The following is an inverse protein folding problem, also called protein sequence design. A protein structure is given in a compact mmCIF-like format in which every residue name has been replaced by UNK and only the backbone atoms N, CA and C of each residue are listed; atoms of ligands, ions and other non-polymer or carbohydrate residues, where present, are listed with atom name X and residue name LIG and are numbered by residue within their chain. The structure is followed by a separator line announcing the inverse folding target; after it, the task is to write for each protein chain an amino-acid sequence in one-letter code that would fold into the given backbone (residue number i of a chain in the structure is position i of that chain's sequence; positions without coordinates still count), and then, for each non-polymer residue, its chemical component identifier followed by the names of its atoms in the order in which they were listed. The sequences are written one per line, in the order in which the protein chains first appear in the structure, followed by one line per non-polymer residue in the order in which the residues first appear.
data_IF_273466611355
#
_entry.id   IF_273466611355
#
_cell.length_a   1.000
_cell.length_b   1.000
_cell.length_c   1.000
_cell.angle_alpha   90.00
_cell.angle_beta   90.00
_cell.angle_gamma   90.00
#
_symmetry.space_group_name_H-M   'P 1'
#
loop_
_entity.id
_entity.type
_entity.pdbx_description
1 polymer ?
#
# COMPACT_ATOMS: atom_id res chain seq x y z
N UNK A 1 8.76 15.69 -20.26
CA UNK A 1 8.36 15.70 -18.80
C UNK A 1 9.12 14.57 -18.47
N UNK A 2 10.01 15.28 -17.46
CA UNK A 2 10.62 13.95 -16.02
C UNK A 2 9.49 13.30 -15.46
N UNK A 3 9.02 12.21 -15.37
CA UNK A 3 8.07 11.56 -14.55
C UNK A 3 8.23 10.57 -14.13
N UNK A 4 8.34 9.88 -12.89
CA UNK A 4 8.49 8.63 -11.94
C UNK A 4 6.80 7.87 -12.08
N UNK A 5 6.84 7.37 -12.49
CA UNK A 5 5.92 6.50 -11.58
C UNK A 5 5.85 5.60 -10.78
N UNK A 6 5.42 5.28 -9.55
CA UNK A 6 5.13 4.43 -8.51
C UNK A 6 4.35 3.75 -8.40
N UNK A 7 4.95 2.23 -8.29
CA UNK A 7 3.50 0.97 -8.25
C UNK A 7 5.07 -0.15 -6.87
N UNK A 8 3.50 -0.55 -6.64
CA UNK A 8 4.03 -1.88 -5.66
C UNK A 8 4.32 -2.85 -6.84
N UNK A 9 3.55 -3.55 -7.50
CA UNK A 9 3.73 -4.57 -8.60
C UNK A 9 3.76 -3.90 -9.87
N UNK A 10 4.80 -4.17 -10.75
CA UNK A 10 4.84 -3.92 -11.68
C UNK A 10 4.05 -5.09 -12.75
N UNK A 11 2.96 -4.90 -13.10
CA UNK A 11 2.23 -5.72 -13.73
C UNK A 11 2.03 -5.33 -15.09
N UNK A 12 1.32 -5.81 -16.20
CA UNK A 12 0.86 -5.44 -17.82
C UNK A 12 -0.20 -4.76 -17.81
N UNK A 13 -0.66 -4.36 -16.57
CA UNK A 13 -1.76 -3.12 -16.64
C UNK A 13 -0.79 -2.04 -16.67
N UNK A 14 0.14 -2.04 -15.08
CA UNK A 14 0.95 -0.76 -14.94
C UNK A 14 2.32 -0.75 -16.16
N UNK A 15 2.49 -1.19 -16.79
CA UNK A 15 3.56 -1.39 -17.84
C UNK A 15 3.04 -0.53 -18.74
N UNK A 16 1.67 -1.33 -19.38
CA UNK A 16 0.66 -0.57 -20.38
C UNK A 16 0.02 0.95 -19.97
N UNK A 17 0.14 1.73 -18.83
CA UNK A 17 0.30 2.92 -18.00
C UNK A 17 1.37 3.83 -18.18
N UNK A 18 2.31 2.88 -17.60
CA UNK A 18 3.73 3.75 -17.85
C UNK A 18 4.18 4.29 -19.53
N UNK A 19 3.38 3.47 -20.23
CA UNK A 19 3.77 3.72 -21.88
C UNK A 19 2.56 4.74 -22.05
N UNK A 20 1.97 4.47 -21.71
CA UNK A 20 0.63 5.81 -22.41
C UNK A 20 1.26 7.02 -21.84
N UNK A 21 1.70 7.19 -20.27
CA UNK A 21 1.53 7.85 -19.42
C UNK A 21 3.08 8.92 -20.17
N UNK A 22 3.80 8.20 -20.90
CA UNK A 22 5.23 8.31 -21.90
C UNK A 22 6.18 8.56 -20.45
N UNK A 23 6.26 7.97 -19.05
CA UNK A 23 7.05 7.90 -18.43
C UNK A 23 8.40 7.56 -18.31
N UNK A 24 9.70 8.26 -17.65
CA UNK A 24 11.13 8.16 -18.34
C UNK A 24 11.74 6.61 -17.40
N UNK A 25 10.66 6.72 -15.55
CA UNK A 25 11.35 5.60 -15.01
C UNK A 25 9.77 5.05 -14.03
N UNK A 26 10.30 3.92 -13.77
CA UNK A 26 8.88 3.10 -13.17
C UNK A 26 9.79 2.66 -11.64
N UNK A 27 9.69 2.83 -11.05
CA UNK A 27 9.71 2.71 -9.25
C UNK A 27 9.01 1.75 -8.59
N UNK A 28 9.18 0.21 -9.04
CA UNK A 28 8.63 -0.35 -8.46
C UNK A 28 9.21 -1.25 -7.31
N UNK A 29 8.28 -0.99 -6.05
CA UNK A 29 8.51 -1.73 -4.61
C UNK A 29 8.79 -3.02 -4.74
N UNK A 30 8.27 -4.00 -5.66
CA UNK A 30 8.47 -5.29 -5.70
C UNK A 30 9.49 -5.21 -7.27
N UNK A 31 11.12 -5.72 -6.91
CA UNK A 31 11.32 -6.72 -7.94
C UNK A 31 10.60 -7.54 -8.75
N UNK A 32 10.26 -6.71 -10.05
CA UNK A 32 9.66 -7.73 -11.26
C UNK A 32 10.85 -8.81 -10.82
N UNK A 33 12.15 -8.51 -11.63
CA UNK A 33 12.91 -9.66 -12.16
C UNK A 33 13.68 -10.23 -10.38
N UNK A 34 12.64 -10.79 -9.47
CA UNK A 34 12.74 -11.74 -8.11
C UNK A 34 14.26 -12.86 -8.26
N UNK A 35 13.63 -13.85 -9.60
CA UNK A 35 14.84 -14.61 -10.03
C UNK A 35 15.72 -14.29 -11.48
N UNK A 36 16.73 -14.63 -11.51
CA UNK A 36 17.37 -14.33 -12.25
C UNK A 36 16.71 -14.80 -13.88
N UNK A 37 16.47 -14.22 -14.63
CA UNK A 37 16.23 -15.02 -15.89
C UNK A 37 17.34 -16.19 -16.26
N UNK A 38 16.59 -17.29 -16.95
CA UNK A 38 17.27 -17.69 -17.94
C UNK A 38 17.44 -17.86 -19.67
N UNK A 39 15.97 -16.84 -20.03
CA UNK A 39 16.20 -16.41 -21.17
C UNK A 39 14.56 -15.40 -20.91
N UNK A 40 14.84 -14.62 -22.37
CA UNK A 40 13.82 -13.76 -22.07
C UNK A 40 12.68 -13.97 -23.50
N UNK A 41 11.96 -14.25 -23.07
CA UNK A 41 10.70 -14.91 -24.39
C UNK A 41 9.78 -13.59 -24.73
N UNK A 42 8.70 -13.51 -25.22
CA UNK A 42 7.47 -13.21 -25.62
C UNK A 42 6.25 -14.28 -25.37
N UNK A 43 6.79 -15.09 -24.68
CA UNK A 43 5.73 -16.35 -23.96
C UNK A 43 5.27 -15.69 -22.40
N UNK A 44 6.37 -15.42 -21.78
CA UNK A 44 5.88 -14.97 -20.28
C UNK A 44 5.24 -13.84 -20.72
N UNK A 45 4.30 -13.51 -19.96
CA UNK A 45 3.66 -11.74 -19.64
C UNK A 45 4.09 -10.65 -18.85
N UNK A 46 5.09 -11.52 -17.78
CA UNK A 46 6.25 -10.40 -17.07
C UNK A 46 7.18 -10.01 -18.10
N UNK A 47 8.07 -11.32 -18.71
CA UNK A 47 8.77 -10.78 -19.78
C UNK A 47 8.44 -9.96 -21.15
N UNK A 48 7.33 -9.84 -21.50
CA UNK A 48 6.55 -9.39 -22.29
C UNK A 48 6.85 -7.54 -21.77
N UNK A 49 6.43 -7.31 -20.45
CA UNK A 49 6.15 -6.08 -20.02
C UNK A 49 7.47 -5.55 -20.42
N UNK A 50 8.56 -6.45 -19.73
CA UNK A 50 9.87 -5.77 -19.75
C UNK A 50 10.45 -5.22 -20.51
N UNK A 51 10.13 -6.23 -22.12
CA UNK A 51 10.86 -5.92 -23.34
C UNK A 51 9.63 -4.31 -23.83
N UNK A 52 8.70 -4.59 -23.53
CA UNK A 52 7.94 -3.24 -24.61
C UNK A 52 8.16 -1.69 -23.71
N UNK A 53 8.85 -1.79 -22.16
CA UNK A 53 9.38 -1.05 -21.39
C UNK A 53 10.84 -0.48 -22.13
N UNK A 54 11.49 -1.80 -22.08
CA UNK A 54 12.80 -1.33 -22.75
C UNK A 54 12.89 -0.81 -24.29
N UNK A 55 11.92 -1.04 -25.17
CA UNK A 55 11.80 -0.65 -25.86
C UNK A 55 11.32 0.83 -26.78
N UNK A 56 10.09 1.57 -25.21
CA UNK A 56 10.19 2.68 -25.05
C UNK A 56 11.02 3.45 -24.27
N UNK A 57 12.24 2.78 -24.19
CA UNK A 57 13.26 3.81 -23.15
C UNK A 57 12.79 3.89 -22.02
N UNK A 58 11.92 2.79 -20.99
CA UNK A 58 11.65 3.18 -19.36
C UNK A 58 12.36 2.51 -18.52
N UNK A 59 12.60 3.04 -17.69
CA UNK A 59 13.85 2.72 -16.84
C UNK A 59 12.82 2.17 -15.74
N UNK A 60 13.39 0.66 -15.33
CA UNK A 60 12.77 -0.26 -13.89
C UNK A 60 13.58 -0.16 -13.00
N UNK A 61 13.25 0.62 -11.81
CA UNK A 61 13.51 0.41 -10.45
C UNK A 61 13.42 0.01 -9.27
N UNK A 62 13.65 -1.30 -8.41
CA UNK A 62 12.94 -1.86 -6.87
C UNK A 62 13.53 -1.84 -6.25
N UNK A 63 13.25 -0.87 -5.08
CA UNK A 63 13.83 -0.77 -3.52
C UNK A 63 13.73 -1.63 -2.52
N UNK A 64 12.39 -2.49 -2.79
CA UNK A 64 11.77 -3.27 -1.83
C UNK A 64 12.26 -3.19 -0.55
N UNK A 65 12.89 -3.95 0.17
CA UNK A 65 13.21 -4.48 1.37
C UNK A 65 14.20 -3.02 1.74
N UNK A 66 15.14 -2.49 1.33
CA UNK A 66 15.91 -1.52 1.45
C UNK A 66 15.14 -0.05 2.12
N UNK A 67 13.72 -0.36 1.65
CA UNK A 67 12.82 1.29 2.06
C UNK A 67 12.02 0.06 3.39
N UNK A 68 11.76 -1.00 3.12
CA UNK A 68 11.39 -1.80 4.66
C UNK A 68 12.42 -1.09 5.94
N UNK A 69 13.74 -1.46 5.85
CA UNK A 69 14.75 -1.54 6.54
C UNK A 69 15.53 -0.25 7.25
N UNK A 70 15.13 0.97 6.09
CA UNK A 70 15.23 1.99 6.24
C UNK A 70 14.58 3.28 7.60
N UNK A 71 15.42 4.09 8.26
CA UNK A 71 14.61 5.19 8.73
C UNK A 71 13.88 5.47 7.97
N UNK A 72 12.46 6.38 8.62
CA UNK A 72 11.36 6.91 8.21
C UNK A 72 11.10 6.09 6.88
N UNK A 73 11.02 4.76 6.55
CA UNK A 73 10.66 3.97 5.59
C UNK A 73 9.26 3.34 6.01
N UNK A 74 9.44 2.15 5.03
CA UNK A 74 8.07 1.91 5.08
C UNK A 74 7.30 0.91 6.31
N UNK A 75 8.23 0.31 7.06
CA UNK A 75 7.88 -0.40 8.69
C UNK A 75 7.80 1.27 9.41
N UNK A 76 8.40 2.36 9.18
CA UNK A 76 8.23 3.27 10.51
C UNK A 76 6.78 4.09 10.15
N UNK A 77 6.38 4.01 9.07
CA UNK A 77 5.16 4.34 8.20
C UNK A 77 3.58 3.68 9.08
N UNK A 78 4.07 2.47 9.05
CA UNK A 78 3.16 1.39 9.63
C UNK A 78 3.27 1.70 11.10
N UNK A 79 4.50 1.93 12.10
CA UNK A 79 4.54 2.22 13.37
C UNK A 79 3.39 3.42 13.65
N UNK A 80 3.46 4.48 12.45
CA UNK A 80 3.31 6.40 12.64
C UNK A 80 0.95 5.80 12.60
N UNK A 81 1.28 4.71 11.53
CA UNK A 81 -0.59 4.28 12.09
C UNK A 81 -0.98 3.94 13.20
N UNK A 82 -0.11 3.02 13.50
CA UNK A 82 -0.50 1.95 14.71
C UNK A 82 -0.11 3.04 16.34
N UNK A 83 0.34 4.11 15.94
CA UNK A 83 0.90 4.99 17.20
C UNK A 83 -0.40 6.68 16.65
N UNK A 84 -1.03 6.34 15.98
CA UNK A 84 -1.65 7.86 15.76
C UNK A 84 -0.66 9.11 15.31
N UNK A 85 0.74 8.72 15.04
CA UNK A 85 1.55 10.25 14.51
C UNK A 85 2.17 10.17 13.12
N UNK A 86 0.81 9.98 12.13
CA UNK A 86 1.22 9.81 10.61
C UNK A 86 1.10 11.55 10.87
N UNK A 87 1.94 12.22 9.75
CA UNK A 87 1.99 13.61 9.66
C UNK A 87 0.78 14.05 8.97
N UNK A 88 0.64 15.03 8.92
CA UNK A 88 -0.40 15.83 7.92
C UNK A 88 -0.52 15.60 6.75
N UNK A 89 -1.59 15.30 6.18
CA UNK A 89 -1.76 14.70 4.29
C UNK A 89 -0.98 16.18 4.19
N UNK A 90 -0.30 16.62 2.70
CA UNK A 90 -0.18 17.25 2.09
C UNK A 90 -1.33 18.17 1.32
N UNK A 91 -1.45 19.01 1.05
CA UNK A 91 -2.94 19.72 0.69
C UNK A 91 -2.03 19.47 -1.08
N UNK A 92 -3.14 18.90 -1.76
CA UNK A 92 -3.38 18.16 -3.20
C UNK A 92 -3.48 19.31 -4.01
N UNK A 93 -2.39 19.81 -4.40
CA UNK A 93 -2.40 20.87 -5.53
C UNK A 93 -2.99 20.91 -7.01
N UNK A 94 -3.77 19.85 -6.86
CA UNK A 94 -4.33 19.85 -8.48
C UNK A 94 -5.68 19.95 -8.31
N UNK A 95 -6.49 20.70 -8.63
CA UNK A 95 -8.03 20.67 -9.27
C UNK A 95 -8.24 19.73 -10.63
N UNK A 96 -8.09 18.75 -10.45
CA UNK A 96 -8.77 17.52 -11.23
C UNK A 96 -10.72 17.77 -10.99
N UNK A 97 -11.46 18.62 -11.92
CA UNK A 97 -12.37 18.48 -12.13
C UNK A 97 -12.96 17.25 -12.14
N UNK A 98 -13.50 16.46 -10.71
CA UNK A 98 -14.14 15.16 -10.78
C UNK A 98 -15.67 15.33 -11.57
N UNK A 99 -15.70 15.06 -12.50
CA UNK A 99 -16.65 14.69 -13.31
C UNK A 99 -17.98 14.38 -11.67
N UNK A 100 -18.80 14.84 -11.24
CA UNK A 100 -19.97 14.62 -10.24
C UNK A 100 -20.39 13.33 -11.66
N UNK A 101 -20.31 11.86 -10.67
CA UNK A 101 -21.15 10.96 -10.84
C UNK A 101 -22.29 10.13 -9.78
N UNK A 102 -23.03 11.92 -10.58
CA UNK A 102 -24.64 11.91 -9.84
C UNK A 102 -25.39 11.42 -11.36
N UNK A 103 -25.01 10.31 -11.45
CA UNK A 103 -25.87 10.05 -13.00
C UNK A 103 -26.22 8.39 -12.66
N UNK A 104 -26.33 7.65 -11.32
CA UNK A 104 -26.59 6.53 -11.77
C UNK A 104 -27.86 6.01 -10.91
N UNK A 105 -29.15 6.90 -11.21
CA UNK A 105 -30.84 6.67 -11.07
C UNK A 105 -31.12 6.02 -12.73
N UNK A 106 -31.57 5.01 -12.80
CA UNK A 106 -32.24 4.75 -13.85
C UNK A 106 -31.72 4.29 -14.86
N UNK A 107 -31.33 2.94 -15.42
CA UNK A 107 -30.96 2.39 -16.65
C UNK A 107 -31.39 0.72 -16.21
N UNK A 108 -32.67 0.34 -16.71
CA UNK A 108 -33.31 -0.38 -16.67
C UNK A 108 -33.04 -1.55 -18.02
N UNK A 109 -31.99 -2.19 -18.07
CA UNK A 109 -31.47 -2.81 -18.76
C UNK A 109 -32.11 -3.90 -19.28
N UNK A 110 -33.33 -4.19 -19.86
CA UNK A 110 -33.64 -5.64 -20.39
C UNK A 110 -33.33 -6.23 -21.25
N UNK A 111 -31.71 -6.93 -20.88
CA UNK A 111 -31.67 -8.06 -21.78
C UNK A 111 -32.44 -9.25 -21.84
N UNK A 112 -31.85 -9.60 -23.44
CA UNK A 112 -33.56 -10.83 -23.22
C UNK A 112 -33.18 -11.94 -23.34
N UNK A 113 -33.92 -12.69 -22.73
CA UNK A 113 -33.45 -14.05 -22.62
C UNK A 113 -32.79 -14.98 -23.73
N UNK A 114 -31.87 -15.55 -22.85
CA UNK A 114 -31.84 -17.09 -24.12
C UNK A 114 -30.58 -17.56 -23.07
N UNK A 115 -30.99 -18.88 -22.99
CA UNK A 115 -30.20 -20.55 -22.33
C UNK A 115 -30.59 -20.15 -20.71
N UNK A 116 -31.60 -20.82 -20.22
CA UNK A 116 -32.24 -21.90 -19.74
C UNK A 116 -31.07 -22.16 -18.02
N UNK A 117 -30.78 -21.25 -17.47
CA UNK A 117 -30.31 -21.79 -16.11
C UNK A 117 -31.51 -21.49 -15.28
N UNK A 118 -31.86 -22.49 -14.01
CA UNK A 118 -32.78 -22.42 -13.43
C UNK A 118 -32.64 -21.37 -12.41
N UNK A 119 -33.08 -20.32 -11.86
CA UNK A 119 -33.05 -19.26 -11.29
C UNK A 119 -32.66 -20.13 -9.78
N UNK A 120 -31.05 -19.81 -9.57
CA UNK A 120 -30.91 -19.99 -8.20
C UNK A 120 -31.49 -18.67 -7.23
N UNK A 121 -32.16 -19.48 -6.65
CA UNK A 121 -32.42 -18.97 -5.09
C UNK A 121 -31.39 -18.70 -4.50
N UNK A 122 -30.44 -17.21 -4.89
CA UNK A 122 -29.01 -16.93 -4.45
C UNK A 122 -28.92 -15.99 -4.14
N UNK A 123 -28.36 -16.02 -2.91
CA UNK A 123 -27.24 -15.28 -2.07
C UNK A 123 -26.55 -14.34 -2.90
N UNK A 124 -26.95 -12.86 -3.49
CA UNK A 124 -25.54 -12.25 -4.20
C UNK A 124 -24.70 -12.22 -3.49
N UNK A 125 -23.40 -11.31 -4.29
CA UNK A 125 -21.98 -11.25 -3.77
C UNK A 125 -21.81 -9.56 -4.56
N UNK A 126 -21.33 -9.09 -4.24
CA UNK A 126 -20.35 -7.89 -4.28
C UNK A 126 -19.01 -8.47 -5.09
N UNK A 127 -18.49 -7.58 -6.28
CA UNK A 127 -17.54 -7.49 -7.00
C UNK A 127 -16.61 -7.14 -5.51
N UNK A 128 -15.38 -8.14 -6.01
CA UNK A 128 -13.93 -7.53 -5.45
C UNK A 128 -13.48 -6.66 -5.35
N UNK A 129 -13.25 -5.70 -3.63
CA UNK A 129 -13.57 -4.43 -3.79
C UNK A 129 -11.96 -4.36 -3.05
N UNK A 130 -11.03 -2.96 -3.42
CA UNK A 130 -9.62 -2.98 -2.70
C UNK A 130 -9.99 -1.98 -1.66
N UNK A 131 -8.46 -1.99 -0.93
CA UNK A 131 -8.36 -0.21 0.17
C UNK A 131 -8.73 0.55 -1.13
N UNK A 132 -9.35 1.55 -0.49
CA UNK A 132 -9.08 2.74 -1.35
C UNK A 132 -7.93 3.76 -0.73
N UNK A 133 -7.79 5.20 -1.86
CA UNK A 133 -6.66 5.77 -1.75
C UNK A 133 -6.99 6.21 0.05
N UNK A 134 -6.28 6.07 0.83
CA UNK A 134 -6.08 6.60 2.28
C UNK A 134 -6.41 8.50 1.59
N UNK A 135 -7.79 8.70 2.52
CA UNK A 135 -8.01 10.36 2.58
C UNK A 135 -7.58 11.30 3.17
N UNK A 136 -7.05 12.45 3.06
CA UNK A 136 -6.91 13.30 4.14
C UNK A 136 -7.94 13.84 4.79
N UNK A 137 -9.19 13.59 3.76
CA UNK A 137 -10.23 14.32 3.78
C UNK A 137 -11.79 13.73 5.17
N UNK A 138 -11.20 13.04 6.26
CA UNK A 138 -11.69 12.77 7.21
C UNK A 138 -11.46 13.43 8.65
N UNK A 139 -11.22 15.22 8.96
CA UNK A 139 -11.08 15.61 10.26
C UNK A 139 -11.57 15.56 11.47
N UNK A 140 -12.29 14.30 11.50
CA UNK A 140 -13.27 14.62 12.88
C UNK A 140 -13.13 13.76 13.89
N UNK A 141 -11.93 12.42 13.77
CA UNK A 141 -11.86 11.79 14.84
C UNK A 141 -10.15 10.95 14.41
N UNK A 142 -9.11 12.13 14.65
CA UNK A 142 -8.26 11.91 14.82
C UNK A 142 -7.96 10.96 16.33
N UNK A 143 -7.50 9.66 16.28
CA UNK A 143 -7.69 8.99 17.71
C UNK A 143 -6.35 10.04 18.44
N UNK A 144 -6.34 10.47 19.58
CA UNK A 144 -5.08 11.12 19.60
C UNK A 144 -3.75 10.06 20.24
N UNK A 145 -2.47 10.89 20.21
CA UNK A 145 -1.12 10.26 19.49
C UNK A 145 -0.95 9.73 20.99
N UNK A 146 -0.62 8.35 20.94
CA UNK A 146 -0.26 7.56 22.01
C UNK A 146 1.15 7.75 21.82
N UNK A 147 1.94 7.95 23.56
CA UNK A 147 3.32 8.08 23.80
C UNK A 147 3.38 6.32 24.01
N UNK A 148 4.75 6.38 22.98
CA UNK A 148 5.65 5.00 22.95
C UNK A 148 7.13 5.31 22.55
N UNK A 149 7.58 4.54 22.69
CA UNK A 149 9.05 3.87 21.72
C UNK A 149 9.20 2.59 20.99
N UNK A 150 10.02 3.29 19.67
CA UNK A 150 10.40 1.74 18.58
C UNK A 150 11.77 1.35 18.88
N UNK A 151 11.76 0.27 18.48
CA UNK A 151 13.01 -0.97 18.41
C UNK A 151 13.04 -1.53 16.89
N UNK A 152 14.50 -1.41 16.50
CA UNK A 152 14.35 -2.61 15.48
C UNK A 152 14.33 -3.75 15.88
N UNK A 153 13.88 -4.88 14.96
CA UNK A 153 13.43 -6.03 15.56
C UNK A 153 14.77 -6.88 15.28
N UNK A 154 15.29 -6.76 13.59
CA UNK A 154 16.80 -7.40 13.33
C UNK A 154 17.24 -6.42 12.50
N UNK A 155 18.05 -5.93 13.33
CA UNK A 155 19.38 -4.76 12.84
C UNK A 155 19.90 -4.97 11.81
N UNK A 156 19.90 -4.01 11.08
CA UNK A 156 20.99 -4.02 9.52
C UNK A 156 22.56 -4.25 10.38
N UNK A 157 23.65 -4.91 9.39
CA UNK A 157 24.51 -5.06 9.74
C UNK A 157 25.28 -3.57 9.90
N UNK A 158 25.83 -3.10 10.35
CA UNK A 158 26.93 -2.01 10.66
C UNK A 158 28.09 -1.91 9.31
N UNK A 159 27.38 -1.14 7.63
CA UNK A 159 28.34 -1.13 6.92
C UNK A 159 29.40 0.05 6.92
N UNK A 160 31.04 -0.42 7.07
CA UNK A 160 31.78 0.51 7.64
C UNK A 160 32.21 1.82 6.68
N UNK A 161 31.13 1.46 4.85
CA UNK A 161 31.59 2.16 3.80
C UNK A 161 30.12 3.79 3.97
N UNK A 162 29.17 3.68 4.85
CA UNK A 162 28.33 5.21 4.80
C UNK A 162 28.92 5.75 5.97
N UNK A 163 29.22 6.75 5.48
CA UNK A 163 29.37 7.54 6.74
C UNK A 163 28.83 8.59 7.21
N UNK A 164 27.12 8.13 6.63
CA UNK A 164 26.15 8.94 6.89
C UNK A 164 25.14 8.49 8.26
N UNK A 165 25.39 9.68 9.33
CA UNK A 165 25.06 9.31 10.56
C UNK A 165 23.75 9.44 10.69
N UNK A 166 22.34 9.18 9.65
CA UNK A 166 21.08 9.25 9.34
C UNK A 166 21.34 7.38 9.78
N UNK A 167 21.56 6.52 9.22
CA UNK A 167 21.38 5.18 9.16
C UNK A 167 21.95 4.40 9.88
N UNK A 168 21.89 4.14 10.76
CA UNK A 168 22.62 3.60 12.25
C UNK A 168 21.55 2.25 12.63
N UNK A 169 22.65 0.77 12.94
CA UNK A 169 22.03 -0.44 13.47
C UNK A 169 20.39 -0.19 14.06
N UNK A 170 21.02 0.91 15.05
CA UNK A 170 19.55 0.96 16.02
C UNK A 170 18.48 1.64 15.23
N UNK A 171 17.79 2.14 14.23
CA UNK A 171 17.35 2.92 13.11
C UNK A 171 16.97 2.09 11.83
N UNK A 172 17.71 1.22 11.77
CA UNK A 172 18.04 0.33 10.18
C UNK A 172 17.68 -1.05 10.77
N UNK A 173 16.94 -1.85 9.89
CA UNK A 173 16.58 -3.02 10.01
C UNK A 173 15.16 -3.65 9.87
N UNK A 174 15.25 -5.07 9.50
CA UNK A 174 13.58 -5.51 9.30
C UNK A 174 12.61 -5.69 10.68
N UNK A 175 11.69 -5.15 10.30
CA UNK A 175 10.55 -4.72 11.49
C UNK A 175 10.85 -4.18 12.51
N UNK A 176 9.62 -3.30 13.38
CA UNK A 176 10.17 -2.64 14.28
C UNK A 176 8.56 -3.15 15.58
N UNK A 177 9.35 -3.15 16.80
CA UNK A 177 8.95 -2.91 18.08
C UNK A 177 8.53 -1.68 18.39
N UNK A 178 7.22 -1.56 18.17
CA UNK A 178 6.58 -0.65 19.26
C UNK A 178 6.03 -0.98 20.78
N UNK A 179 6.30 -0.04 21.49
CA UNK A 179 5.99 -0.36 23.20
C UNK A 179 5.09 0.85 23.36
N UNK A 180 3.77 0.99 24.19
CA UNK A 180 3.04 2.01 24.39
C UNK A 180 3.42 2.25 25.57
N UNK A 181 3.73 3.98 26.11
CA UNK A 181 3.31 3.88 27.20
C UNK A 181 2.18 3.67 28.78
N UNK A 182 1.13 3.59 27.37
CA UNK A 182 -0.35 3.01 28.24
C UNK A 182 -0.72 1.71 27.62
N UNK A 183 -1.20 0.66 28.46
CA UNK A 183 -1.73 -0.09 27.15
C UNK A 183 -3.19 0.45 26.19
N UNK A 184 -3.29 0.20 25.12
CA UNK A 184 -3.97 0.53 23.88
C UNK A 184 -5.24 -0.73 23.55
N UNK A 185 -6.56 -0.52 23.59
CA UNK A 185 -7.88 -1.30 23.60
C UNK A 185 -7.58 -1.97 21.96
N UNK A 186 -7.42 -3.21 21.77
CA UNK A 186 -7.50 -3.57 20.60
C UNK A 186 -8.26 -3.04 19.66
N UNK A 187 -9.26 -2.90 19.56
CA UNK A 187 -10.48 -2.28 18.83
C UNK A 187 -10.01 -0.85 18.10
N UNK A 188 -9.27 -0.30 18.81
CA UNK A 188 -8.88 1.06 18.76
C UNK A 188 -7.15 0.95 17.68
N UNK A 189 -7.02 0.21 17.92
CA UNK A 189 -5.80 -0.05 16.96
C UNK A 189 -6.02 -0.97 15.74
N UNK A 190 -6.79 -1.64 15.70
CA UNK A 190 -7.59 -2.15 14.34
C UNK A 190 -8.51 -0.92 13.63
N UNK A 191 -9.15 0.23 14.02
CA UNK A 191 -9.19 1.26 13.43
C UNK A 191 -8.52 2.05 12.92
N UNK A 192 -7.85 2.11 14.33
CA UNK A 192 -6.42 3.01 13.27
C UNK A 192 -5.73 2.23 12.26
N UNK A 193 -5.32 0.80 12.16
CA UNK A 193 -5.07 -0.15 10.66
C UNK A 193 -5.76 0.22 9.61
N UNK A 194 -7.05 0.21 10.03
CA UNK A 194 -8.44 0.06 8.54
C UNK A 194 -8.00 1.37 7.93
N UNK A 195 -8.04 2.66 8.81
CA UNK A 195 -7.69 3.93 8.38
C UNK A 195 -6.76 4.42 7.60
N UNK A 196 -5.50 4.09 8.36
CA UNK A 196 -4.64 4.39 7.91
C UNK A 196 -3.98 3.27 6.39
N UNK A 197 -4.54 1.83 6.26
CA UNK A 197 -4.31 1.84 5.19
C UNK A 197 -5.31 1.93 3.83
N UNK A 198 -6.17 2.44 4.03
CA UNK A 198 -7.15 3.13 3.19
C UNK A 198 -8.54 2.70 3.36
N UNK A 199 -9.13 2.00 4.25
CA UNK A 199 -10.50 1.76 4.81
C UNK A 199 -10.40 0.30 4.17
N UNK A 200 -9.93 -0.43 4.11
CA UNK A 200 -10.75 -2.01 3.77
C UNK A 200 -11.70 -2.32 3.91
N UNK A 201 -12.83 -2.95 2.91
CA UNK A 201 -13.98 -3.48 3.72
C UNK A 201 -14.20 -4.30 4.63
N UNK A 202 -12.95 -5.22 4.61
CA UNK A 202 -12.27 -6.49 5.63
C UNK A 202 -11.04 -6.97 5.23
N UNK A 203 -10.46 -7.55 6.65
CA UNK A 203 -9.30 -7.86 7.23
C UNK A 203 -9.45 -8.91 7.94
N UNK A 204 -8.20 -9.86 7.59
CA UNK A 204 -8.39 -11.08 8.72
C UNK A 204 -7.52 -10.47 9.69
N UNK A 205 -8.01 -10.68 11.41
CA UNK A 205 -7.86 -10.56 12.67
C UNK A 205 -7.88 -12.11 13.15
N UNK A 206 -6.80 -12.50 13.60
CA UNK A 206 -6.60 -13.78 14.48
C UNK A 206 -6.61 -13.22 16.13
N UNK A 207 -7.22 -13.87 16.97
CA UNK A 207 -6.94 -13.54 18.28
C UNK A 207 -7.08 -14.99 19.33
N UNK A 208 -7.21 -14.54 20.50
CA UNK A 208 -6.78 -16.24 21.69
C UNK A 208 -8.16 -16.73 21.42
N UNK A 209 -8.45 -18.06 21.30
CA UNK A 209 -9.93 -18.20 21.21
C UNK A 209 -10.95 -18.11 22.81
N UNK A 210 -10.10 -17.79 23.34
CA UNK A 210 -10.63 -17.37 24.69
C UNK A 210 -11.09 -15.83 25.25
N UNK A 211 -10.52 -15.13 24.18
CA UNK A 211 -10.72 -13.97 24.70
C UNK A 211 -11.71 -13.26 23.45
N UNK A 212 -12.06 -12.28 23.76
CA UNK A 212 -13.17 -11.25 22.65
C UNK A 212 -11.94 -9.83 22.55
N UNK A 213 -12.56 -9.66 20.81
CA UNK A 213 -11.80 -8.33 20.42
C UNK A 213 -11.90 -6.88 21.55
N UNK A 214 -12.86 -6.67 21.74
CA UNK A 214 -13.10 -6.04 22.91
C UNK A 214 -12.58 -5.25 24.11
N UNK A 215 -12.25 -6.68 24.54
CA UNK A 215 -11.77 -6.96 26.00
C UNK A 215 -9.79 -7.03 26.02
N UNK A 216 -9.28 -7.07 24.85
CA UNK A 216 -7.98 -6.97 24.85
C UNK A 216 -7.28 -5.63 24.75
N UNK A 217 -6.16 -5.52 25.50
CA UNK A 217 -5.02 -4.63 25.73
C UNK A 217 -3.98 -4.93 25.05
N UNK A 218 -3.32 -4.18 24.39
CA UNK A 218 -2.32 -4.56 23.66
C UNK A 218 -0.83 -3.08 24.11
N UNK A 219 0.00 -3.68 24.51
CA UNK A 219 0.89 -2.77 24.81
C UNK A 219 2.08 -2.66 24.06
N UNK A 220 2.68 -3.87 23.30
CA UNK A 220 3.57 -4.45 22.47
C UNK A 220 2.94 -4.61 21.23
N UNK A 221 3.63 -4.00 20.07
CA UNK A 221 3.19 -4.21 18.55
C UNK A 221 4.44 -5.06 17.47
N UNK A 222 4.17 -5.75 17.51
CA UNK A 222 5.39 -6.44 16.28
C UNK A 222 5.04 -5.74 14.84
N UNK A 223 5.76 -5.32 14.06
CA UNK A 223 5.59 -4.84 12.90
C UNK A 223 6.73 -5.23 12.10
N UNK A 224 5.97 -5.92 10.26
CA UNK A 224 6.74 -5.71 9.77
C UNK A 224 5.81 -5.84 8.37
N UNK A 225 5.76 -4.84 7.28
CA UNK A 225 5.10 -5.06 6.14
C UNK A 225 5.38 -6.17 5.58
N UNK A 226 4.75 -6.55 4.80
CA UNK A 226 4.79 -7.76 3.07
C UNK A 226 4.53 -8.87 4.39
N UNK A 227 5.45 -10.08 3.87
CA UNK A 227 5.35 -11.75 4.79
C UNK A 227 6.41 -11.44 5.74
N UNK A 228 5.72 -11.40 6.83
CA UNK A 228 6.60 -10.76 8.30
C UNK A 228 6.70 -11.91 9.09
N UNK A 229 6.24 -12.98 8.24
CA UNK A 229 6.40 -14.07 9.16
C UNK A 229 7.70 -14.58 10.12
N UNK A 230 8.98 -14.88 9.46
CA UNK A 230 10.23 -14.67 9.65
C UNK A 230 10.57 -13.95 10.65
N UNK A 231 10.48 -12.38 10.52
CA UNK A 231 10.61 -11.30 11.06
C UNK A 231 9.86 -11.73 12.62
N UNK A 232 8.69 -12.23 12.72
CA UNK A 232 7.80 -11.47 13.87
C UNK A 232 7.94 -12.76 14.38
N UNK A 233 8.73 -14.14 14.17
CA UNK A 233 8.88 -15.44 14.64
C UNK A 233 8.92 -15.10 16.24
N UNK A 234 9.90 -14.75 16.39
CA UNK A 234 10.82 -14.29 17.81
C UNK A 234 10.43 -12.77 18.47
N UNK A 235 9.45 -12.13 17.93
CA UNK A 235 9.03 -11.05 18.45
C UNK A 235 7.43 -11.68 19.64
N UNK A 236 8.21 -11.47 20.65
CA UNK A 236 7.06 -11.35 21.72
C UNK A 236 6.22 -10.38 22.16
N UNK A 237 5.51 -10.03 21.23
CA UNK A 237 4.84 -8.99 21.42
C UNK A 237 3.05 -9.06 21.62
N UNK A 238 2.18 -8.22 22.24
CA UNK A 238 0.72 -8.49 22.31
C UNK A 238 -0.11 -8.44 21.04
N UNK A 239 0.38 -7.83 19.92
CA UNK A 239 -0.16 -7.66 18.62
C UNK A 239 0.99 -7.95 17.64
N UNK A 240 1.01 -8.72 16.66
CA UNK A 240 1.80 -8.86 15.30
C UNK A 240 0.42 -8.24 14.37
N UNK A 241 1.52 -6.97 13.50
CA UNK A 241 0.87 -6.21 12.58
C UNK A 241 2.10 -6.90 11.36
N UNK A 242 1.30 -7.22 10.26
CA UNK A 242 1.40 -7.63 9.18
C UNK A 242 0.78 -7.63 7.64
N UNK A 243 1.53 -7.97 6.16
CA UNK A 243 0.89 -8.15 5.52
C UNK A 243 0.42 -10.10 5.27
N UNK A 244 0.93 -10.95 5.60
CA UNK A 244 0.85 -12.04 5.72
C UNK A 244 1.59 -13.13 6.86
N UNK A 245 0.98 -13.79 7.25
CA UNK A 245 1.31 -14.97 7.86
C UNK A 245 0.99 -16.34 7.73
N UNK A 246 1.39 -17.29 7.45
CA UNK A 246 1.22 -18.93 7.34
C UNK A 246 -0.03 -19.36 8.67
N UNK A 247 -1.35 -19.98 8.31
CA UNK A 247 -1.65 -20.84 9.32
C UNK A 247 -1.38 -20.97 10.58
N UNK A 248 0.00 -21.53 10.69
CA UNK A 248 0.99 -22.12 11.68
C UNK A 248 1.37 -20.98 12.44
N UNK A 249 1.95 -20.21 11.65
CA UNK A 249 2.79 -18.86 12.41
C UNK A 249 1.29 -17.91 13.31
N UNK A 250 0.33 -17.79 11.87
CA UNK A 250 -0.86 -17.23 13.34
C UNK A 250 -1.25 -18.06 14.59
N UNK A 251 -1.64 -19.37 14.36
CA UNK A 251 -1.69 -19.98 15.53
C UNK A 251 -1.10 -20.05 16.96
N UNK A 252 0.37 -20.33 16.42
CA UNK A 252 2.00 -20.13 17.16
C UNK A 252 1.16 -18.83 17.59
N UNK A 253 1.48 -17.76 17.22
CA UNK A 253 0.82 -16.20 18.48
C UNK A 253 -0.61 -16.27 18.78
N UNK A 254 -1.49 -16.73 18.59
CA UNK A 254 -2.74 -16.51 19.43
C UNK A 254 -2.63 -17.50 20.50
N UNK A 255 -1.93 -18.68 20.03
CA UNK A 255 -1.78 -19.86 21.13
C UNK A 255 -0.66 -19.28 22.42
N UNK A 256 0.24 -18.26 22.03
CA UNK A 256 1.07 -17.17 23.48
C UNK A 256 0.36 -16.44 23.57
N UNK A 257 -1.19 -15.74 23.40
CA UNK A 257 -1.74 -15.14 24.00
C UNK A 257 -1.88 -13.56 22.88
N UNK A 258 -1.30 -13.84 21.15
CA UNK A 258 -1.00 -12.58 21.12
C UNK A 258 -2.42 -12.42 19.91
N UNK A 259 -2.76 -10.91 19.72
CA UNK A 259 -3.17 -10.99 18.24
C UNK A 259 -2.68 -10.87 17.28
N UNK A 260 -3.30 -11.26 15.92
CA UNK A 260 -2.76 -11.07 14.75
C UNK A 260 -3.76 -9.98 14.00
N UNK A 261 -3.30 -9.01 13.56
CA UNK A 261 -4.08 -8.29 12.47
C UNK A 261 -3.07 -8.38 10.94
N UNK A 262 -3.34 -9.01 9.74
CA UNK A 262 -2.79 -9.26 8.54
C UNK A 262 -3.34 -8.26 7.39
N UNK A 263 -2.78 -7.74 6.85
CA UNK A 263 -3.51 -6.97 5.65
C UNK A 263 -3.95 -7.45 4.01
N UNK A 264 -3.05 -8.23 3.87
CA UNK A 264 -2.76 -9.31 2.58
C UNK A 264 -1.31 -8.70 2.07
N UNK A 265 -0.32 -9.02 1.54
CA UNK A 265 0.95 -8.58 1.25
C UNK A 265 1.04 -6.93 0.87
N UNK A 266 0.55 -6.78 -0.76
CA UNK A 266 0.60 -5.25 -0.86
C UNK A 266 0.08 -4.37 -0.38
N UNK A 267 -1.23 -4.27 0.11
CA UNK A 267 -2.06 -3.72 0.68
C UNK A 267 -1.29 -3.13 2.21
N UNK A 268 -0.40 -4.19 2.94
CA UNK A 268 0.37 -3.52 3.86
C UNK A 268 1.12 -2.36 3.17
N UNK A 269 1.60 -2.55 1.75
CA UNK A 269 2.40 -1.32 1.38
C UNK A 269 2.00 -0.52 0.64
N UNK A 270 0.89 -0.45 -0.22
CA UNK A 270 0.35 0.14 -0.68
C UNK A 270 0.12 2.11 -1.01
N UNK A 271 -0.05 1.87 0.45
CA UNK A 271 -0.43 3.28 1.25
C UNK A 271 0.78 4.01 1.50
N UNK A 272 1.53 3.42 1.74
CA UNK A 272 3.16 4.10 1.68
C UNK A 272 3.60 4.98 0.74
N UNK A 273 3.33 4.59 -0.89
CA UNK A 273 3.63 4.97 -1.80
C UNK A 273 2.65 6.61 -1.84
N UNK A 274 1.35 6.46 -1.57
CA UNK A 274 0.75 7.77 -1.56
C UNK A 274 1.26 8.33 -0.69
N UNK A 275 1.46 8.07 1.22
CA UNK A 275 0.90 9.05 1.85
C UNK A 275 2.46 9.27 2.17
N UNK A 276 3.68 9.06 1.80
CA UNK A 276 5.19 8.99 2.18
C UNK A 276 6.04 9.19 0.87
N UNK A 277 6.02 8.38 0.33
CA UNK A 277 7.19 7.81 -0.81
C UNK A 277 7.25 8.92 -1.88
N UNK A 278 5.50 9.08 -2.87
CA UNK A 278 5.15 9.94 -3.39
C UNK A 278 6.07 11.99 -3.16
N UNK A 279 5.54 12.23 -1.80
CA UNK A 279 5.97 13.47 -1.59
C UNK A 279 7.47 13.65 -1.54
N UNK A 280 8.18 12.83 -0.30
CA UNK A 280 9.34 12.46 -0.29
C UNK A 280 10.61 12.71 -1.54
N UNK A 281 9.92 11.73 -1.93
CA UNK A 281 10.56 11.55 -3.87
C UNK A 281 10.61 12.45 -4.43
N UNK A 282 9.47 13.07 -4.82
CA UNK A 282 9.29 14.69 -5.64
C UNK A 282 9.97 15.72 -5.08
N UNK A 283 9.97 16.06 -3.82
CA UNK A 283 10.79 17.47 -3.44
C UNK A 283 12.36 16.81 -3.62
N UNK A 284 12.73 15.39 -3.29
CA UNK A 284 14.14 14.93 -3.55
C UNK A 284 14.72 15.13 -5.04
N UNK A 285 13.77 14.77 -6.04
CA UNK A 285 14.10 15.03 -7.14
C UNK A 285 13.87 16.21 -7.71
N UNK A 286 12.93 17.46 -7.20
CA UNK A 286 13.13 18.56 -7.65
C UNK A 286 14.39 19.21 -7.19
N UNK A 287 14.72 18.91 -5.94
CA UNK A 287 15.88 19.72 -5.42
C UNK A 287 17.20 19.46 -5.79
N UNK A 288 17.99 17.49 -6.44
CA UNK A 288 18.49 17.36 -7.11
C UNK A 288 18.65 17.66 -8.50
N UNK A 289 17.27 17.65 -9.01
CA UNK A 289 17.31 18.04 -10.75
C UNK A 289 18.03 19.68 -10.91
N UNK A 290 17.90 20.31 -10.09
CA UNK A 290 17.81 21.93 -10.30
C UNK A 290 19.09 22.32 -9.75
N UNK A 291 20.18 21.24 -8.80
CA UNK A 291 20.93 21.19 -8.63
C UNK A 291 21.96 20.61 -9.76
N UNK A 292 21.70 19.49 -10.38
CA UNK A 292 22.12 19.04 -11.14
C UNK A 292 22.04 19.82 -12.74
N UNK A 293 21.46 20.61 -13.02
CA UNK A 293 20.84 21.23 -13.94
C UNK A 293 21.75 22.79 -14.13
N UNK A 294 22.17 23.28 -12.56
CA UNK A 294 22.80 24.31 -12.75
C UNK A 294 24.01 24.07 -13.00
N UNK A 295 24.67 23.05 -12.44
CA UNK A 295 26.15 22.38 -12.45
C UNK A 295 26.35 21.93 -14.25
N UNK A 296 25.16 21.35 -14.95
CA UNK A 296 25.76 21.04 -16.18
C UNK A 296 25.66 22.74 -17.51
N UNK A 297 24.82 23.21 -17.18
CA UNK A 297 24.90 24.58 -17.70
C UNK A 297 25.94 25.44 -17.06
N UNK A 298 26.65 25.26 -16.38
CA UNK A 298 27.56 25.99 -15.84
C UNK A 298 28.80 25.31 -16.50
N UNK A 299 29.01 24.22 -16.90
CA UNK A 299 30.28 22.97 -16.97
C UNK A 299 30.18 23.51 -18.89
N UNK A 300 29.02 23.83 -19.24
CA UNK A 300 29.16 23.99 -20.93
C UNK A 300 28.89 22.51 -21.54
N UNK A 301 27.66 21.89 -21.00
CA UNK A 301 27.09 20.52 -21.44
C UNK A 301 26.48 21.19 -22.13
N UNK A 302 25.40 22.33 -22.80
CA UNK A 302 25.07 22.85 -23.44
C UNK A 302 25.56 22.95 -25.00
N UNK A 303 24.70 22.37 -26.07
CA UNK A 303 25.02 22.94 -27.48
C UNK A 303 25.68 21.87 -28.39
N UNK A 304 25.98 20.73 -27.40
CA UNK A 304 25.92 19.46 -28.11
C UNK A 304 24.77 18.83 -28.94
N UNK A 305 23.48 18.96 -28.82
CA UNK A 305 22.41 18.15 -28.85
C UNK A 305 21.94 17.17 -27.53
N UNK A 306 22.91 16.48 -27.10
CA UNK A 306 22.34 15.19 -26.58
C UNK A 306 21.55 15.49 -24.95
N UNK A 307 21.91 16.95 -24.48
CA UNK A 307 21.51 16.92 -22.77
C UNK A 307 20.25 17.98 -23.00
N UNK A 308 20.10 19.18 -24.21
CA UNK A 308 19.59 20.65 -24.77
C UNK A 308 18.12 20.13 -24.62
N UNK A 309 17.57 19.10 -24.57
CA UNK A 309 15.55 18.72 -24.27
C UNK A 309 15.84 18.38 -22.99
N UNK A 310 16.50 17.35 -22.60
CA UNK A 310 16.38 17.18 -20.74
C UNK A 310 16.51 18.22 -20.18
N UNK A 311 17.25 18.95 -20.22
CA UNK A 311 18.13 20.38 -19.75
C UNK A 311 17.06 22.02 -19.88
N UNK A 312 16.03 21.20 -20.85
CA UNK A 312 14.92 22.51 -21.01
C UNK A 312 14.36 22.26 -19.96
N UNK A 313 13.55 20.99 -19.97
CA UNK A 313 12.59 20.55 -18.89
C UNK A 313 12.77 20.92 -17.46
N UNK A 314 12.56 21.84 -16.80
CA UNK A 314 12.72 22.26 -15.40
C UNK A 314 12.01 21.39 -14.46
N UNK A 315 10.65 20.55 -15.17
CA UNK A 315 9.93 19.55 -14.55
C UNK A 315 10.17 18.26 -14.05
N UNK A 316 9.57 18.10 -13.00
CA UNK A 316 10.32 16.69 -12.57
C UNK A 316 8.64 16.31 -11.53
N UNK A 317 7.78 15.08 -12.24
CA UNK A 317 6.54 14.83 -11.59
C UNK A 317 7.01 13.46 -10.73
N UNK A 318 5.94 13.46 -9.99
CA UNK A 318 6.32 11.68 -9.27
C UNK A 318 4.73 11.35 -9.05
N UNK A 319 4.00 10.07 -9.91
CA UNK A 319 3.09 9.88 -10.04
C UNK A 319 2.93 8.18 -9.58
N UNK A 320 1.41 7.92 -8.68
CA UNK A 320 1.56 6.59 -8.05
C UNK A 320 0.71 5.79 -9.10
N UNK A 321 0.54 4.67 -9.66
CA UNK A 321 -0.21 3.85 -10.47
C UNK A 321 -1.38 4.00 -9.88
N UNK A 322 -2.54 3.96 -11.32
CA UNK A 322 -4.16 3.84 -10.57
C UNK A 322 -4.31 2.18 -11.10
N UNK A 323 -3.72 1.55 -11.79
CA UNK A 323 -3.48 0.74 -11.88
C UNK A 323 -3.07 -1.16 -11.35
N UNK A 324 -2.03 -0.73 -10.11
CA UNK A 324 -1.76 -0.98 -9.39
C UNK A 324 -2.50 -1.21 -8.21
N UNK A 325 -3.14 -2.85 -8.08
CA UNK A 325 -4.29 -2.88 -7.24
C UNK A 325 -3.26 -4.46 -6.93
N UNK A 326 -4.18 -5.08 -5.55
CA UNK A 326 -3.47 -6.61 -4.97
C UNK A 326 -4.04 -7.54 -5.56
N UNK A 327 -3.49 -8.66 -5.87
CA UNK A 327 -4.29 -9.54 -6.61
C UNK A 327 -5.97 -10.17 -5.99
N UNK A 328 -5.66 -10.06 -4.62
CA UNK A 328 -7.23 -10.35 -3.95
C UNK A 328 -7.63 -9.41 -3.41
N UNK A 329 -9.06 -9.03 -3.94
CA UNK A 329 -9.79 -8.12 -3.62
C UNK A 329 -11.02 -9.31 -2.32
N UNK A 330 -11.36 -7.96 -1.72
CA UNK A 330 -12.60 -8.55 -0.77
C UNK A 330 -14.24 -8.55 -1.49
N UNK A 331 -14.74 -9.62 -1.25
CA UNK A 331 -16.12 -10.23 -1.79
C UNK A 331 -16.51 -10.45 -0.51
N UNK A 332 -18.11 -9.46 -0.41
CA UNK A 332 -18.86 -9.28 0.71
C UNK A 332 -19.92 -9.95 0.12
N UNK A 333 -21.19 -11.36 0.87
CA UNK A 333 -22.86 -11.58 0.89
C UNK A 333 -23.29 -10.59 1.17
N UNK A 334 -23.97 -9.82 -0.14
CA UNK A 334 -25.37 -9.26 0.22
C UNK A 334 -26.26 -9.91 0.53
N UNK A 335 -27.08 -9.70 1.60
CA UNK A 335 -28.43 -9.64 1.88
C UNK A 335 -29.53 -9.13 1.14
N UNK A 336 -30.17 -10.06 -0.22
CA UNK A 336 -31.58 -9.90 -0.17
C UNK A 336 -32.32 -9.51 1.18
N UNK A 337 -32.98 -8.19 1.08
CA UNK A 337 -33.39 -7.75 2.27
C UNK A 337 -35.10 -8.36 1.48
N UNK A 338 -35.94 -9.37 1.92
CA UNK A 338 -36.81 -9.17 1.17
C UNK A 338 -37.80 -8.66 2.80
N UNK A 339 -38.71 -7.85 2.17
CA UNK A 339 -39.34 -6.82 3.16
C UNK A 339 -40.38 -7.85 3.75
N UNK A 340 -40.33 -8.41 4.51
CA UNK A 340 -41.25 -9.42 5.20
C UNK A 340 -42.57 -8.48 5.82
N UNK A 341 -42.13 -7.02 5.70
CA UNK A 341 -43.67 -6.27 6.25
C UNK A 341 -44.59 -5.78 5.03
N UNK A 342 -44.51 -6.52 3.61
CA UNK A 342 -45.51 -6.42 2.65
C UNK A 342 -46.97 -7.26 2.78
N UNK A 343 -46.68 -8.06 3.75
CA UNK A 343 -47.62 -8.81 3.73
C UNK A 343 -48.84 -9.22 4.78
N UNK A 344 -48.55 -7.93 5.85
CA UNK A 344 -49.64 -7.87 6.41
C UNK A 344 -50.89 -6.98 6.21
N UNK A 345 -51.26 -6.53 4.84
CA UNK A 345 -52.07 -5.51 4.36
C UNK A 345 -53.39 -6.17 3.81
N UNK A 346 -53.17 -7.42 3.71
CA UNK A 346 -54.77 -7.97 2.75
C UNK A 346 -55.51 -8.60 4.08
N UNK A 347 -55.83 -8.13 4.71
CA UNK A 347 -56.97 -8.71 5.51
C UNK A 347 -58.67 -8.10 4.54
N UNK A 348 -59.47 -8.81 4.84
CA UNK A 348 -60.26 -8.85 3.63
C UNK A 348 -61.66 -7.84 4.07
N UNK A 349 -62.12 -6.77 4.00
CA UNK A 349 -63.68 -6.40 3.59
C UNK A 349 -64.39 -6.53 2.46
#
# INVERSE_FOLDING_TARGET
MNSVLLTVDLTKAVAEEAIEGNHCVVIAYHPIIFRGFKSLTLADPQQQSLLRLALEGISVYSPHTAVDAASDGMTDWLCDIVTGTLPDPEPETHTAEIPSTDEQRGASESTPSSNGRPPMLGRSYSKPTYPTRPSSSSPSLRPATSGHTRSVIHPSQATASLSDDRFTPENTGAGRLVTFNEPQPLTHLIERIARGVGTPKGFPVAIPQNQQVEDMEVKTVGICPGSGGSVLRSCNADLLFTGELSHHEALAATERGAAVVTLFHSNSERGYLHSVMKGKLKRTLETEWKKTREEMLTNGETGNGEWDEALADETVDVIVSERDRDPYGIVILQDMYEDVNAISQLQPH
#
